data_IF_335660409385
#
_entry.id   IF_335660409385
#
_cell.length_a   1.000
_cell.length_b   1.000
_cell.length_c   1.000
_cell.angle_alpha   90.00
_cell.angle_beta   90.00
_cell.angle_gamma   90.00
#
_symmetry.space_group_name_H-M   'P 1'
#
loop_
_entity.id
_entity.type
_entity.pdbx_description
1 polymer ?
#
# COMPACT_ATOMS: atom_id res chain seq x y z
N UNK A 1 -6.50 19.45 13.30
CA UNK A 1 -7.01 19.28 14.88
C UNK A 1 -8.17 20.28 15.28
N UNK A 2 -9.11 19.54 15.84
CA UNK A 2 -10.25 20.67 16.68
C UNK A 2 -9.40 21.34 17.07
N UNK A 3 -10.78 23.08 17.25
CA UNK A 3 -10.00 23.88 17.85
C UNK A 3 -10.35 23.86 19.13
N UNK A 4 -10.97 23.53 19.75
CA UNK A 4 -11.67 22.95 21.38
C UNK A 4 -10.62 21.72 21.84
N UNK A 5 -9.83 21.09 21.44
CA UNK A 5 -8.73 20.52 22.08
C UNK A 5 -7.54 21.51 22.10
N UNK A 6 -6.83 22.37 21.53
CA UNK A 6 -5.74 23.41 21.80
C UNK A 6 -6.14 24.40 22.28
N UNK A 7 -7.33 24.82 23.34
CA UNK A 7 -7.42 25.52 23.64
C UNK A 7 -7.57 24.98 25.35
N UNK A 8 -7.96 23.90 25.29
CA UNK A 8 -8.18 23.05 26.26
C UNK A 8 -6.55 22.96 26.69
N UNK A 9 -5.92 22.45 25.99
CA UNK A 9 -4.43 22.09 25.95
C UNK A 9 -3.46 23.73 26.51
N UNK A 10 -4.12 24.76 25.80
CA UNK A 10 -3.35 26.32 26.11
C UNK A 10 -3.56 26.40 27.66
N UNK A 11 -5.05 26.12 27.95
CA UNK A 11 -5.20 26.52 29.30
C UNK A 11 -4.65 25.36 30.46
N UNK A 12 -4.61 24.17 29.73
CA UNK A 12 -3.43 23.57 30.92
C UNK A 12 -2.11 23.61 31.18
N UNK A 13 -1.28 24.28 30.03
CA UNK A 13 -0.11 25.00 29.75
C UNK A 13 0.33 26.20 30.96
N UNK A 14 -0.78 26.88 31.17
CA UNK A 14 -1.16 27.57 32.02
C UNK A 14 -1.53 27.66 33.17
N UNK A 15 -2.15 26.17 33.36
CA UNK A 15 -2.42 25.95 34.49
C UNK A 15 -3.71 26.43 34.94
N UNK A 16 -4.34 26.92 34.23
CA UNK A 16 -5.82 27.47 34.28
C UNK A 16 -6.40 26.77 34.49
N UNK A 17 -7.50 25.60 35.67
CA UNK A 17 -8.05 25.13 35.94
C UNK A 17 -9.17 24.62 36.04
N UNK A 18 -9.34 26.08 36.56
CA UNK A 18 -11.12 26.80 36.06
C UNK A 18 -11.93 26.99 34.64
N UNK A 19 -10.62 27.36 33.77
CA UNK A 19 -10.96 27.39 32.34
C UNK A 19 -11.19 26.20 31.72
N UNK A 20 -10.51 25.18 32.30
CA UNK A 20 -10.40 23.55 31.30
C UNK A 20 -11.69 23.02 32.17
N UNK A 21 -12.37 23.23 33.22
CA UNK A 21 -13.33 23.02 33.79
C UNK A 21 -15.02 23.46 32.80
N UNK A 22 -14.50 24.57 32.24
CA UNK A 22 -15.59 25.74 31.69
C UNK A 22 -15.25 24.88 30.49
N UNK A 23 -14.44 24.85 30.25
CA UNK A 23 -14.06 24.46 28.19
C UNK A 23 -14.84 22.55 28.35
N UNK A 24 -14.20 22.29 29.53
CA UNK A 24 -14.90 20.50 29.72
C UNK A 24 -16.56 20.88 29.41
N UNK A 25 -17.15 21.36 30.35
CA UNK A 25 -18.57 21.66 30.55
C UNK A 25 -19.34 22.30 28.92
N UNK A 26 -18.75 23.38 28.34
CA UNK A 26 -18.76 23.97 26.87
C UNK A 26 -18.65 22.36 25.56
N UNK A 27 -17.97 22.10 26.33
CA UNK A 27 -17.80 20.39 24.91
C UNK A 27 -19.05 18.86 25.77
N UNK A 28 -19.50 18.83 26.45
CA UNK A 28 -20.53 18.39 27.42
C UNK A 28 -21.84 18.49 26.39
N UNK A 29 -21.86 19.98 26.09
CA UNK A 29 -22.72 20.14 25.39
C UNK A 29 -22.90 20.48 24.24
N UNK A 30 -21.73 19.93 23.48
CA UNK A 30 -21.78 19.47 21.72
C UNK A 30 -22.44 18.03 21.71
N UNK A 31 -22.48 17.77 20.07
CA UNK A 31 -23.35 16.56 19.80
C UNK A 31 -22.93 16.72 18.50
N UNK A 32 -21.85 15.75 18.38
CA UNK A 32 -21.50 14.65 19.26
C UNK A 32 -20.56 15.02 20.21
N UNK A 33 -20.50 14.63 21.41
CA UNK A 33 -19.92 14.86 22.63
C UNK A 33 -18.63 14.29 22.35
N UNK A 34 -17.42 15.31 22.43
CA UNK A 34 -15.80 14.94 22.07
C UNK A 34 -14.81 13.94 22.94
N UNK A 35 -15.65 12.46 22.73
CA UNK A 35 -15.25 11.93 24.05
C UNK A 35 -13.90 11.87 23.93
N UNK A 36 -12.81 10.99 23.00
CA UNK A 36 -11.76 11.25 22.60
C UNK A 36 -10.75 12.02 23.43
N UNK A 37 -11.28 13.34 22.76
CA UNK A 37 -10.24 14.58 23.07
C UNK A 37 -10.50 14.90 24.54
N UNK A 38 -11.55 14.55 25.13
CA UNK A 38 -12.01 14.51 26.36
C UNK A 38 -11.24 14.00 27.42
N UNK A 39 -10.99 12.08 27.16
CA UNK A 39 -9.85 11.52 27.73
C UNK A 39 -8.90 11.70 27.79
N UNK A 40 -8.60 12.94 26.60
CA UNK A 40 -7.03 13.11 26.19
C UNK A 40 -6.59 13.76 27.13
N UNK A 41 -7.59 15.20 27.38
CA UNK A 41 -7.19 16.20 28.18
C UNK A 41 -7.19 15.54 29.59
N UNK A 42 -8.09 14.69 30.10
CA UNK A 42 -8.28 14.14 31.44
C UNK A 42 -6.91 13.59 31.47
N UNK A 43 -6.31 12.82 30.81
CA UNK A 43 -5.29 12.42 30.75
C UNK A 43 -3.74 13.43 31.19
N UNK A 44 -4.23 14.28 30.43
CA UNK A 44 -2.80 15.54 30.93
C UNK A 44 -3.22 16.02 32.16
N UNK A 45 -4.44 16.18 32.60
CA UNK A 45 -4.91 16.99 33.64
C UNK A 45 -4.00 15.70 35.11
N UNK A 46 -4.05 14.31 34.80
CA UNK A 46 -3.80 13.45 35.38
C UNK A 46 -2.59 13.55 35.67
N UNK A 47 -1.89 14.00 34.72
CA UNK A 47 -0.60 14.10 34.47
C UNK A 47 -0.01 15.44 35.57
N UNK A 48 -0.37 16.46 35.04
CA UNK A 48 0.12 17.24 35.92
C UNK A 48 -0.77 17.06 38.08
N UNK A 49 -0.82 16.46 38.11
CA UNK A 49 -1.20 15.82 39.67
C UNK A 49 -3.08 16.18 39.90
N UNK A 50 -3.43 16.62 39.02
CA UNK A 50 -5.20 17.00 39.35
C UNK A 50 -5.63 15.70 39.03
N UNK A 51 -5.50 14.71 40.03
CA UNK A 51 -6.25 13.57 39.90
C UNK A 51 -7.72 13.39 39.76
N UNK A 52 -7.52 13.94 41.26
CA UNK A 52 -8.77 14.09 41.52
C UNK A 52 -10.23 14.71 40.86
N UNK A 53 -9.95 16.35 40.25
CA UNK A 53 -10.56 16.70 39.71
C UNK A 53 -11.04 16.16 38.15
N UNK A 54 -9.52 15.60 37.31
CA UNK A 54 -9.72 14.41 36.51
C UNK A 54 -10.67 13.86 36.54
N UNK A 55 -10.68 12.94 37.82
CA UNK A 55 -11.78 11.47 38.17
C UNK A 55 -13.09 12.51 38.04
N UNK A 56 -13.80 13.40 38.24
CA UNK A 56 -14.93 14.06 38.96
C UNK A 56 -15.29 14.69 37.51
N UNK A 57 -14.58 15.00 36.48
CA UNK A 57 -15.08 15.32 35.38
C UNK A 57 -15.36 13.78 34.19
N UNK A 58 -14.16 13.14 34.72
CA UNK A 58 -15.18 11.85 34.03
C UNK A 58 -16.06 10.73 34.47
N UNK A 59 -15.99 10.91 35.86
CA UNK A 59 -17.97 10.64 36.07
C UNK A 59 -18.89 11.44 35.78
N UNK A 60 -18.48 12.76 35.49
CA UNK A 60 -19.69 13.61 34.89
C UNK A 60 -19.85 13.13 33.25
N UNK A 61 -18.90 13.13 32.52
CA UNK A 61 -18.25 12.83 31.31
C UNK A 61 -19.49 11.30 30.70
N UNK A 62 -19.10 10.59 32.09
CA UNK A 62 -20.02 9.34 31.68
C UNK A 62 -21.19 9.49 32.18
N UNK A 63 -21.72 10.22 33.02
CA UNK A 63 -22.88 10.58 33.31
C UNK A 63 -24.07 11.23 32.05
N UNK A 64 -23.22 11.99 31.48
CA UNK A 64 -23.78 13.35 29.96
C UNK A 64 -23.68 12.14 28.80
N UNK A 65 -23.07 11.32 29.04
CA UNK A 65 -22.94 10.31 27.34
C UNK A 65 -24.02 9.17 27.91
N UNK A 66 -24.31 8.82 29.18
CA UNK A 66 -25.79 7.89 29.90
C UNK A 66 -27.11 8.73 29.38
N UNK A 67 -27.08 9.25 29.75
CA UNK A 67 -28.27 10.64 29.42
C UNK A 67 -27.83 11.01 28.10
N UNK A 68 -27.34 11.14 27.34
CA UNK A 68 -27.50 11.02 25.90
C UNK A 68 -27.43 10.03 24.69
N UNK A 69 -28.12 8.80 25.44
CA UNK A 69 -27.60 7.53 24.94
C UNK A 69 -27.00 7.13 24.51
N UNK A 70 -25.39 7.79 24.09
CA UNK A 70 -24.08 7.21 23.78
C UNK A 70 -23.49 6.37 24.25
N UNK A 71 -23.91 5.20 24.11
CA UNK A 71 -23.76 3.66 24.35
C UNK A 71 -21.71 3.38 23.97
N UNK A 72 -21.41 4.04 22.63
CA UNK A 72 -19.93 3.46 22.84
C UNK A 72 -19.33 4.50 23.40
N UNK A 73 -19.69 5.99 23.67
CA UNK A 73 -18.76 6.87 24.38
C UNK A 73 -18.60 6.45 25.94
N UNK A 74 -20.30 5.95 26.06
CA UNK A 74 -20.18 5.22 27.69
C UNK A 74 -19.40 4.40 27.79
N UNK A 75 -19.36 2.99 27.01
CA UNK A 75 -18.29 1.99 27.39
C UNK A 75 -16.99 2.84 27.12
N UNK A 76 -16.72 3.84 26.18
CA UNK A 76 -15.41 3.73 26.43
C UNK A 76 -14.50 4.74 28.01
N UNK A 77 -15.46 5.48 28.11
CA UNK A 77 -15.26 6.34 29.44
C UNK A 77 -15.34 5.26 30.53
N UNK A 78 -16.08 4.48 30.76
CA UNK A 78 -16.32 3.23 32.07
C UNK A 78 -15.33 2.89 31.96
N UNK A 79 -14.56 2.68 30.75
CA UNK A 79 -13.20 1.80 31.23
C UNK A 79 -12.36 1.92 31.47
N UNK A 80 -12.06 3.33 31.00
CA UNK A 80 -11.14 4.05 31.33
C UNK A 80 -11.42 4.76 33.25
N UNK A 81 -11.99 4.86 33.49
CA UNK A 81 -12.49 5.40 34.71
C UNK A 81 -12.17 4.23 35.64
N UNK A 82 -12.49 2.75 35.20
CA UNK A 82 -12.73 1.23 35.63
C UNK A 82 -10.74 1.36 35.79
N UNK A 83 -10.52 1.75 34.96
CA UNK A 83 -8.85 1.46 35.21
C UNK A 83 -8.03 2.35 36.09
N UNK A 84 -8.71 3.36 36.32
CA UNK A 84 -7.84 4.13 36.82
C UNK A 84 -8.66 4.58 38.35
N UNK A 85 -9.50 3.46 38.76
CA UNK A 85 -10.51 2.99 39.86
C UNK A 85 -9.82 2.68 41.15
N UNK A 86 -9.12 2.85 42.54
CA UNK A 86 -8.58 1.92 43.47
C UNK A 86 -9.01 0.64 43.49
N UNK A 87 -9.98 0.67 43.44
CA UNK A 87 -11.27 -0.63 43.78
C UNK A 87 -12.04 -0.83 42.60
N UNK A 88 -12.65 -2.29 41.98
CA UNK A 88 -13.17 -2.85 41.65
C UNK A 88 -15.32 -2.28 42.10
N UNK A 89 -15.59 -1.35 41.46
CA UNK A 89 -16.92 -1.00 42.55
C UNK A 89 -18.08 -1.69 41.13
N UNK A 90 -18.61 -2.47 41.68
CA UNK A 90 -19.39 -3.38 41.12
C UNK A 90 -20.69 -2.73 40.23
N UNK A 91 -21.55 -1.80 40.64
CA UNK A 91 -21.88 -0.76 40.11
C UNK A 91 -21.45 -0.33 38.41
N UNK A 92 -20.54 0.48 38.25
CA UNK A 92 -19.50 1.07 37.15
C UNK A 92 -19.18 -0.43 36.21
N UNK A 93 -19.61 -1.33 37.05
CA UNK A 93 -18.85 -3.17 36.11
C UNK A 93 -20.78 -3.41 35.20
N UNK A 94 -21.52 -3.36 35.73
CA UNK A 94 -22.95 -3.20 36.16
C UNK A 94 -23.12 -2.08 34.12
N UNK A 95 -22.73 -0.69 35.08
CA UNK A 95 -23.05 -0.16 33.73
C UNK A 95 -22.20 -0.28 32.88
N UNK A 96 -20.95 -0.65 32.69
CA UNK A 96 -20.27 -1.29 31.75
C UNK A 96 -20.28 -2.08 30.84
N UNK A 97 -20.89 -3.34 31.23
CA UNK A 97 -21.38 -4.13 30.82
C UNK A 97 -23.43 -3.98 30.19
N UNK A 98 -23.92 -3.26 30.68
CA UNK A 98 -24.87 -2.35 30.26
C UNK A 98 -24.47 -1.76 28.38
N UNK A 99 -23.69 -1.01 28.60
CA UNK A 99 -23.10 -0.04 27.66
C UNK A 99 -22.44 -1.34 26.40
N UNK A 100 -21.61 -2.05 27.14
CA UNK A 100 -21.02 -2.92 25.91
C UNK A 100 -22.22 -4.18 25.34
N UNK A 101 -23.20 -3.98 25.84
CA UNK A 101 -24.43 -5.51 25.78
C UNK A 101 -24.93 -4.44 24.83
N UNK A 102 -25.30 -3.20 24.66
CA UNK A 102 -25.76 -2.23 23.65
C UNK A 102 -24.75 -1.86 22.72
N UNK A 103 -23.90 -1.67 22.89
CA UNK A 103 -22.67 -2.02 21.39
C UNK A 103 -22.76 -2.90 20.82
N UNK A 104 -22.83 -4.11 21.34
CA UNK A 104 -22.38 -5.72 20.64
C UNK A 104 -23.97 -5.74 20.65
N UNK A 105 -24.84 -5.55 20.65
CA UNK A 105 -26.31 -5.96 20.59
C UNK A 105 -27.12 -6.97 19.32
N UNK A 106 -26.18 -6.47 18.29
CA UNK A 106 -26.02 -7.40 16.64
C UNK A 106 -25.61 -9.00 16.85
N UNK A 107 -24.68 -9.56 17.84
CA UNK A 107 -23.46 -10.51 17.96
C UNK A 107 -24.45 -11.64 18.00
N UNK A 108 -24.58 -13.00 17.70
CA UNK A 108 -25.57 -13.62 17.74
C UNK A 108 -25.20 -14.13 19.07
N UNK A 109 -24.16 -14.35 19.22
CA UNK A 109 -23.30 -15.00 20.47
C UNK A 109 -22.78 -13.95 22.18
N UNK A 110 -23.46 -12.96 21.83
CA UNK A 110 -23.63 -11.99 22.66
C UNK A 110 -24.10 -12.87 24.07
N UNK A 111 -25.32 -13.06 24.36
CA UNK A 111 -25.36 -13.76 25.53
C UNK A 111 -24.85 -15.14 26.12
N UNK A 112 -24.43 -15.64 25.07
CA UNK A 112 -23.56 -16.88 25.41
C UNK A 112 -21.89 -16.09 26.02
N UNK A 113 -21.34 -15.51 25.46
CA UNK A 113 -19.80 -14.82 25.99
C UNK A 113 -20.56 -13.99 27.38
N UNK A 114 -21.26 -13.13 27.89
CA UNK A 114 -21.40 -12.38 28.91
C UNK A 114 -21.67 -13.78 30.23
N UNK A 115 -22.34 -14.77 29.55
CA UNK A 115 -23.14 -15.63 30.70
C UNK A 115 -21.47 -16.83 31.12
N UNK A 116 -20.59 -16.48 30.23
CA UNK A 116 -19.45 -17.10 30.58
C UNK A 116 -18.53 -17.23 31.50
N UNK A 117 -18.76 -15.87 31.09
CA UNK A 117 -17.51 -14.74 31.80
C UNK A 117 -17.41 -14.02 32.98
N UNK A 118 -18.78 -13.42 32.84
CA UNK A 118 -19.87 -12.71 33.87
C UNK A 118 -18.56 -11.30 34.33
N UNK A 119 -18.12 -10.33 33.99
CA UNK A 119 -17.57 -9.27 34.13
C UNK A 119 -18.12 -8.84 35.58
N UNK A 120 -18.86 -9.11 36.16
CA UNK A 120 -19.61 -8.26 37.36
C UNK A 120 -19.17 -9.03 38.61
N UNK A 121 -18.99 -10.26 38.55
CA UNK A 121 -18.10 -11.32 38.99
C UNK A 121 -16.57 -11.22 39.00
N UNK A 122 -15.85 -10.66 37.80
CA UNK A 122 -14.58 -10.91 38.11
C UNK A 122 -13.67 -9.65 39.10
N UNK A 123 -12.36 -10.60 39.81
CA UNK A 123 -11.74 -9.33 39.64
C UNK A 123 -10.58 -8.22 39.50
N UNK A 124 -10.89 -8.63 37.37
CA UNK A 124 -10.09 -7.81 36.48
C UNK A 124 -11.29 -7.67 35.44
N UNK A 125 -12.70 -7.18 35.80
CA UNK A 125 -13.52 -7.16 34.49
C UNK A 125 -13.36 -6.47 33.43
N UNK A 126 -11.93 -5.75 33.56
CA UNK A 126 -11.39 -5.24 31.85
C UNK A 126 -10.88 -6.04 31.09
N UNK A 127 -9.97 -6.94 31.93
CA UNK A 127 -9.63 -8.17 30.89
C UNK A 127 -10.71 -9.45 30.49
N UNK A 128 -11.72 -9.54 31.36
CA UNK A 128 -12.67 -10.22 30.94
C UNK A 128 -13.49 -9.59 29.36
N UNK A 129 -13.97 -8.45 29.73
CA UNK A 129 -14.17 -7.57 28.64
C UNK A 129 -13.22 -7.83 27.66
N UNK A 130 -12.02 -7.58 27.48
CA UNK A 130 -11.38 -7.91 26.55
C UNK A 130 -11.45 -9.29 25.86
N UNK A 131 -11.20 -9.92 26.68
CA UNK A 131 -11.07 -11.74 26.43
C UNK A 131 -13.00 -11.60 25.69
N UNK A 132 -13.76 -11.17 26.11
CA UNK A 132 -15.41 -11.14 25.38
C UNK A 132 -15.24 -10.52 24.08
N UNK A 133 -14.95 -9.13 24.15
CA UNK A 133 -14.33 -8.52 22.71
C UNK A 133 -14.02 -9.44 21.63
N UNK A 134 -12.61 -9.96 21.85
CA UNK A 134 -12.20 -11.08 21.21
C UNK A 134 -12.95 -12.09 20.85
N UNK A 135 -14.05 -12.58 21.39
CA UNK A 135 -15.08 -13.65 20.94
C UNK A 135 -15.45 -12.98 19.67
N UNK A 136 -16.39 -11.79 20.62
CA UNK A 136 -17.54 -11.32 19.40
C UNK A 136 -16.74 -10.68 18.06
N UNK A 137 -16.06 -9.77 18.17
CA UNK A 137 -14.99 -9.75 16.82
C UNK A 137 -14.77 -10.79 16.31
N UNK A 138 -14.86 -12.32 16.58
CA UNK A 138 -14.90 -13.23 15.78
C UNK A 138 -16.25 -14.48 15.71
N UNK A 139 -16.78 -13.30 16.20
CA UNK A 139 -18.43 -14.29 16.09
C UNK A 139 -19.09 -15.07 15.03
N UNK A 140 -19.91 -15.79 15.49
CA UNK A 140 -20.64 -17.03 14.36
C UNK A 140 -20.78 -15.85 12.81
N UNK A 141 -20.64 -16.37 11.81
CA UNK A 141 -21.30 -15.38 10.49
C UNK A 141 -19.78 -14.34 9.84
N UNK A 142 -18.80 -14.11 11.07
CA UNK A 142 -17.81 -13.16 10.35
C UNK A 142 -17.03 -13.81 9.46
N UNK A 143 -16.94 -13.44 8.56
CA UNK A 143 -15.81 -13.70 7.31
C UNK A 143 -14.28 -13.34 8.18
N UNK A 144 -13.63 -14.34 7.60
CA UNK A 144 -12.13 -14.42 8.37
C UNK A 144 -10.83 -15.19 7.22
N UNK A 145 -9.98 -14.91 6.72
CA UNK A 145 -9.06 -15.55 6.97
C UNK A 145 -8.06 -15.77 7.71
N UNK A 146 -7.65 -17.32 7.41
CA UNK A 146 -7.11 -18.10 8.37
C UNK A 146 -5.84 -18.54 7.74
N UNK A 147 -4.54 -18.20 8.14
CA UNK A 147 -2.94 -18.16 7.73
C UNK A 147 -2.66 -19.28 7.18
N UNK A 148 -2.47 -19.72 5.78
CA UNK A 148 -1.95 -21.34 5.49
C UNK A 148 -3.27 -22.26 5.26
N UNK A 149 -4.48 -21.55 5.59
CA UNK A 149 -5.51 -22.58 5.35
C UNK A 149 -6.73 -22.02 4.21
N UNK A 150 -6.71 -20.66 4.15
CA UNK A 150 -7.84 -20.00 3.57
C UNK A 150 -8.83 -18.91 3.88
N UNK A 151 -9.81 -18.61 2.98
CA UNK A 151 -10.82 -17.49 3.59
C UNK A 151 -12.57 -18.59 3.80
N UNK A 152 -12.65 -18.34 5.13
CA UNK A 152 -13.68 -19.27 5.31
C UNK A 152 -14.91 -17.89 6.16
N UNK A 153 -16.03 -18.87 6.83
CA UNK A 153 -16.91 -17.99 7.43
C UNK A 153 -16.96 -18.94 8.94
N UNK A 154 -16.98 -18.20 10.05
CA UNK A 154 -17.00 -18.58 11.45
C UNK A 154 -18.30 -19.06 11.44
N UNK A 155 -18.57 -20.48 11.54
CA UNK A 155 -19.76 -21.59 11.92
C UNK A 155 -20.19 -21.68 13.17
N UNK A 156 -19.26 -21.74 14.25
CA UNK A 156 -19.07 -22.33 15.66
C UNK A 156 -18.47 -21.24 16.42
N UNK A 157 -18.78 -20.90 17.54
CA UNK A 157 -17.58 -20.38 18.75
C UNK A 157 -18.19 -21.37 19.57
N UNK A 158 -16.80 -22.26 20.66
CA UNK A 158 -17.01 -22.78 21.30
C UNK A 158 -16.73 -22.69 22.43
N UNK A 159 -17.32 -21.30 23.83
CA UNK A 159 -16.52 -21.00 25.08
C UNK A 159 -15.76 -22.19 25.93
N UNK A 160 -16.80 -23.58 26.34
CA UNK A 160 -16.40 -24.22 26.98
C UNK A 160 -14.84 -25.22 26.65
N UNK A 161 -14.71 -25.48 25.17
CA UNK A 161 -13.62 -26.02 24.55
C UNK A 161 -12.80 -25.03 24.23
N UNK A 162 -12.50 -23.41 24.21
CA UNK A 162 -11.94 -22.68 23.73
C UNK A 162 -11.34 -22.58 22.40
N UNK A 163 -12.34 -23.01 21.62
CA UNK A 163 -11.93 -22.76 20.14
C UNK A 163 -12.70 -22.15 19.39
N UNK A 164 -13.16 -22.04 18.41
CA UNK A 164 -13.95 -21.67 17.05
C UNK A 164 -13.66 -22.29 16.01
N UNK A 165 -14.84 -22.52 14.85
CA UNK A 165 -14.98 -23.63 13.68
C UNK A 165 -14.72 -22.55 12.45
N UNK A 166 -14.19 -23.02 11.48
CA UNK A 166 -14.43 -21.56 10.18
C UNK A 166 -14.41 -22.69 9.20
N UNK A 167 -15.81 -22.15 8.47
CA UNK A 167 -15.58 -23.50 7.14
C UNK A 167 -15.20 -22.91 6.38
N UNK A 168 -14.46 -23.02 5.18
CA UNK A 168 -13.22 -22.57 4.40
C UNK A 168 -13.86 -23.01 3.10
N UNK A 169 -15.08 -23.77 3.06
CA UNK A 169 -15.32 -24.34 1.82
C UNK A 169 -15.11 -25.97 0.90
N UNK A 170 -15.48 -26.68 0.45
CA UNK A 170 -15.28 -28.16 0.02
C UNK A 170 -14.30 -28.85 1.32
N UNK A 171 -13.77 -28.25 2.38
CA UNK A 171 -13.27 -29.18 3.69
C UNK A 171 -13.58 -29.07 4.68
N UNK A 172 -12.91 -30.10 5.93
CA UNK A 172 -13.74 -30.58 7.00
C UNK A 172 -13.39 -28.61 7.62
N UNK A 173 -14.35 -27.81 8.53
CA UNK A 173 -14.37 -26.68 9.01
C UNK A 173 -12.90 -27.37 9.97
N UNK A 174 -12.18 -25.57 9.75
CA UNK A 174 -10.89 -25.32 10.82
C UNK A 174 -11.39 -25.46 11.68
N UNK A 175 -10.44 -26.38 13.03
CA UNK A 175 -10.75 -25.75 14.48
C UNK A 175 -9.76 -25.17 14.85
N UNK A 176 -10.27 -23.77 15.35
CA UNK A 176 -8.98 -23.20 15.24
C UNK A 176 -9.32 -22.51 17.64
N UNK A 177 -7.70 -23.18 18.47
CA UNK A 177 -7.90 -22.59 19.83
C UNK A 177 -7.84 -21.00 19.99
N UNK A 178 -8.88 -20.69 20.43
CA UNK A 178 -9.20 -19.29 21.10
C UNK A 178 -7.58 -18.13 20.87
N UNK A 179 -6.92 -19.27 22.06
CA UNK A 179 -5.59 -18.81 22.00
C UNK A 179 -4.71 -18.39 21.10
N UNK A 180 -5.08 -18.64 19.70
CA UNK A 180 -4.43 -18.70 18.48
C UNK A 180 -4.83 -17.46 17.47
N UNK A 181 -6.08 -17.64 17.85
CA UNK A 181 -6.86 -16.55 16.89
C UNK A 181 -6.48 -15.20 16.60
N UNK A 182 -5.79 -14.23 17.18
CA UNK A 182 -5.25 -12.79 16.87
C UNK A 182 -3.63 -13.24 16.53
N UNK A 183 -3.19 -14.51 15.93
CA UNK A 183 -1.55 -14.55 15.45
C UNK A 183 -2.47 -14.95 14.48
N UNK A 184 -3.47 -15.78 13.81
CA UNK A 184 -3.18 -16.70 12.24
C UNK A 184 -4.86 -16.80 11.61
N UNK A 185 -5.81 -15.87 12.30
CA UNK A 185 -7.19 -15.13 11.68
C UNK A 185 -6.99 -13.75 11.72
N UNK A 186 -7.33 -13.47 10.65
CA UNK A 186 -7.40 -12.05 10.35
C UNK A 186 -9.06 -12.03 9.69
N UNK A 187 -10.09 -11.14 10.37
CA UNK A 187 -11.04 -10.56 10.18
C UNK A 187 -11.11 -9.76 8.88
N UNK A 188 -12.06 -9.97 7.78
CA UNK A 188 -11.89 -9.33 6.46
C UNK A 188 -13.16 -8.78 6.74
N UNK A 189 -12.58 -7.43 6.14
CA UNK A 189 -13.77 -5.78 6.05
C UNK A 189 -14.59 -5.96 4.83
N UNK A 190 -15.56 -5.79 4.95
CA UNK A 190 -16.97 -5.99 4.41
C UNK A 190 -16.17 -5.17 2.90
N UNK A 191 -17.11 -5.47 1.90
CA UNK A 191 -16.33 -5.89 0.60
C UNK A 191 -15.04 -5.51 0.18
N UNK A 192 -14.32 -6.04 0.83
CA UNK A 192 -13.12 -7.09 0.39
C UNK A 192 -12.65 -8.14 -0.40
N UNK A 193 -11.85 -7.55 -1.49
CA UNK A 193 -11.87 -8.85 -2.29
C UNK A 193 -11.97 -10.52 -1.76
N UNK A 194 -10.99 -10.59 -0.57
CA UNK A 194 -11.16 -11.86 -0.15
C UNK A 194 -12.52 -12.46 0.52
N UNK A 195 -13.41 -11.41 1.41
CA UNK A 195 -14.35 -11.71 1.91
C UNK A 195 -15.45 -11.59 0.94
N UNK A 196 -15.43 -11.63 -0.58
CA UNK A 196 -16.66 -11.60 -1.66
C UNK A 196 -16.25 -13.10 -2.15
N UNK A 197 -15.30 -13.35 -2.14
CA UNK A 197 -14.97 -14.69 -2.48
C UNK A 197 -16.01 -15.92 -1.50
N UNK A 198 -16.44 -15.40 -0.64
CA UNK A 198 -17.47 -16.20 0.35
C UNK A 198 -18.87 -15.64 0.42
N UNK A 199 -18.84 -14.38 0.18
CA UNK A 199 -20.03 -13.62 0.43
C UNK A 199 -21.14 -13.37 -1.10
N UNK A 200 -20.50 -13.40 -2.01
CA UNK A 200 -20.42 -13.43 -3.82
C UNK A 200 -19.55 -13.87 -4.61
N UNK A 201 -19.71 -15.01 -4.35
CA UNK A 201 -18.46 -15.65 -5.46
C UNK A 201 -19.05 -15.34 -7.00
N UNK A 202 -19.83 -15.72 -7.52
CA UNK A 202 -20.51 -15.19 -8.61
C UNK A 202 -19.86 -13.88 -9.01
N UNK A 203 -20.89 -12.98 -8.53
CA UNK A 203 -20.15 -11.20 -9.13
C UNK A 203 -18.51 -11.33 -9.56
N UNK A 204 -18.29 -12.04 -8.17
CA UNK A 204 -16.75 -11.19 -8.14
C UNK A 204 -15.96 -11.86 -9.24
N UNK A 205 -16.49 -13.49 -9.43
CA UNK A 205 -15.86 -14.08 -10.75
C UNK A 205 -16.17 -13.15 -12.07
N UNK A 206 -17.37 -12.45 -12.50
CA UNK A 206 -17.51 -11.88 -13.52
C UNK A 206 -16.96 -10.50 -13.39
N UNK A 207 -16.54 -9.81 -12.46
CA UNK A 207 -15.63 -8.89 -12.08
C UNK A 207 -14.07 -8.77 -12.48
N UNK A 208 -13.86 -10.10 -12.03
CA UNK A 208 -12.54 -10.48 -12.41
C UNK A 208 -11.96 -10.70 -13.50
N UNK A 209 -13.25 -11.16 -14.57
CA UNK A 209 -13.02 -11.73 -16.08
C UNK A 209 -13.44 -10.19 -16.69
N UNK A 210 -14.62 -9.43 -16.34
CA UNK A 210 -15.12 -8.61 -17.17
C UNK A 210 -13.77 -7.35 -16.64
N UNK A 211 -13.49 -6.75 -15.34
CA UNK A 211 -13.03 -5.79 -15.36
C UNK A 211 -11.35 -5.97 -14.74
N UNK A 212 -10.45 -6.85 -15.28
CA UNK A 212 -9.14 -7.31 -14.93
C UNK A 212 -8.24 -6.10 -14.26
N UNK A 213 -8.76 -4.57 -14.44
CA UNK A 213 -7.36 -3.77 -14.04
C UNK A 213 -8.37 -3.33 -12.19
N UNK A 214 -9.52 -3.08 -12.98
CA UNK A 214 -9.83 -3.13 -11.16
C UNK A 214 -10.11 -3.55 -10.20
N UNK A 215 -9.83 -5.47 -10.79
CA UNK A 215 -9.75 -6.41 -9.65
C UNK A 215 -8.55 -6.19 -9.45
N UNK A 216 -7.72 -5.93 -9.94
CA UNK A 216 -6.04 -5.97 -9.15
C UNK A 216 -5.96 -5.37 -8.02
N UNK A 217 -6.89 -3.65 -8.52
CA UNK A 217 -6.93 -2.66 -7.47
C UNK A 217 -7.41 -2.76 -6.14
N UNK A 218 -8.47 -4.14 -6.47
CA UNK A 218 -9.55 -4.35 -5.38
C UNK A 218 -8.60 -5.28 -4.45
N UNK A 219 -7.87 -6.20 -5.16
CA UNK A 219 -6.84 -7.13 -4.56
C UNK A 219 -5.79 -6.41 -3.64
N UNK A 220 -5.56 -5.58 -4.36
CA UNK A 220 -4.03 -4.53 -4.07
C UNK A 220 -4.60 -3.48 -3.18
N UNK A 221 -5.30 -3.03 -2.93
CA UNK A 221 -6.34 -2.42 -1.37
C UNK A 221 -6.48 -2.99 -0.27
N UNK A 222 -6.86 -4.54 -0.86
CA UNK A 222 -7.11 -5.48 0.25
C UNK A 222 -5.53 -6.17 1.20
N UNK A 223 -4.85 -5.61 0.59
CA UNK A 223 -3.54 -6.20 1.21
C UNK A 223 -2.47 -4.55 1.63
N UNK A 224 -1.78 -5.24 2.90
CA UNK A 224 -0.90 -4.09 3.48
C UNK A 224 0.53 -4.37 2.58
N UNK A 225 0.62 -2.74 2.10
CA UNK A 225 1.70 -2.41 1.13
C UNK A 225 2.01 -3.44 -0.35
N UNK A 226 3.47 -3.30 -0.65
CA UNK A 226 3.96 -4.19 -1.64
C UNK A 226 3.75 -5.26 -2.23
N UNK A 227 3.20 -6.03 -3.20
CA UNK A 227 2.58 -7.12 -2.95
C UNK A 227 2.85 -8.45 -3.88
N UNK A 228 3.58 -9.26 -3.56
CA UNK A 228 4.54 -10.16 -4.65
C UNK A 228 3.48 -10.66 -5.69
N UNK A 229 3.54 -11.09 -7.10
CA UNK A 229 3.04 -11.73 -8.22
C UNK A 229 2.61 -13.28 -7.52
N UNK A 230 3.11 -13.91 -6.50
CA UNK A 230 2.56 -15.05 -5.80
C UNK A 230 1.35 -15.06 -5.07
N UNK A 231 1.32 -13.86 -4.07
CA UNK A 231 0.37 -13.47 -3.14
C UNK A 231 -0.79 -12.86 -4.13
N UNK A 232 -0.71 -12.19 -5.43
CA UNK A 232 -1.75 -11.89 -6.14
C UNK A 232 -2.42 -13.39 -6.71
N UNK A 233 -1.95 -14.43 -7.12
CA UNK A 233 -2.20 -15.16 -7.47
C UNK A 233 -2.66 -16.15 -6.63
N UNK A 234 -2.50 -16.37 -5.61
CA UNK A 234 -3.11 -16.81 -4.45
C UNK A 234 -4.70 -16.47 -4.39
N UNK A 235 -4.74 -15.51 -4.25
CA UNK A 235 -5.84 -14.18 -3.78
C UNK A 235 -7.29 -14.58 -5.02
N UNK A 236 -7.05 -14.74 -6.06
CA UNK A 236 -7.79 -15.21 -7.49
C UNK A 236 -7.88 -16.62 -7.38
N UNK A 237 -7.10 -17.84 -6.45
CA UNK A 237 -7.45 -19.19 -6.74
C UNK A 237 -8.96 -19.57 -5.99
N UNK A 238 -9.58 -20.33 -7.33
CA UNK A 238 -10.82 -20.23 -7.22
C UNK A 238 -11.92 -19.25 -7.82
N UNK A 239 -11.43 -18.17 -8.42
CA UNK A 239 -12.09 -17.33 -9.06
C UNK A 239 -11.90 -16.98 -10.83
N UNK A 240 -10.31 -17.26 -10.94
CA UNK A 240 -9.84 -17.32 -12.05
C UNK A 240 -8.72 -18.43 -12.07
N UNK A 241 -9.71 -19.46 -13.46
CA UNK A 241 -8.43 -20.30 -13.93
C UNK A 241 -7.20 -20.37 -14.48
N UNK A 242 -6.52 -21.17 -14.15
CA UNK A 242 -5.14 -21.30 -14.15
C UNK A 242 -4.78 -21.13 -15.32
N UNK A 243 -5.28 -21.53 -16.67
CA UNK A 243 -5.26 -21.24 -18.12
C UNK A 243 -5.56 -19.62 -18.46
N UNK A 244 -6.65 -18.92 -17.33
CA UNK A 244 -6.50 -17.45 -17.93
C UNK A 244 -5.53 -16.90 -17.27
N UNK A 245 -4.46 -17.37 -16.49
CA UNK A 245 -3.90 -16.24 -15.58
C UNK A 245 -3.18 -15.46 -16.31
N UNK A 246 -2.20 -15.85 -17.67
CA UNK A 246 -1.58 -14.80 -18.61
C UNK A 246 -2.19 -13.56 -18.97
N UNK A 247 -3.33 -14.23 -20.07
CA UNK A 247 -4.09 -13.07 -20.38
C UNK A 247 -4.83 -11.70 -19.55
N UNK A 248 -5.38 -12.68 -18.37
CA UNK A 248 -5.84 -11.54 -17.17
C UNK A 248 -4.88 -10.85 -16.95
N UNK A 249 -3.61 -11.08 -16.51
CA UNK A 249 -2.40 -10.41 -16.30
C UNK A 249 -2.28 -8.95 -16.53
N UNK A 250 -2.08 -9.41 -18.12
CA UNK A 250 -1.62 -8.66 -19.12
C UNK A 250 -2.42 -7.47 -19.28
N UNK A 251 -3.60 -7.64 -19.02
CA UNK A 251 -4.85 -6.72 -18.59
C UNK A 251 -4.31 -6.16 -17.50
N UNK A 252 -4.59 -7.02 -16.30
CA UNK A 252 -4.74 -6.28 -15.18
C UNK A 252 -3.90 -5.15 -14.61
N UNK A 253 -2.53 -5.54 -15.20
CA UNK A 253 -1.13 -4.66 -14.84
C UNK A 253 -1.19 -3.82 -15.80
N UNK A 254 -1.88 -3.30 -16.51
CA UNK A 254 -2.20 -2.18 -17.20
C UNK A 254 -3.41 -0.61 -16.63
N UNK A 255 -3.60 -1.00 -15.77
CA UNK A 255 -4.01 -0.09 -15.26
C UNK A 255 -3.83 1.17 -14.40
N UNK A 256 -4.45 1.91 -14.70
CA UNK A 256 -3.19 3.58 -14.19
C UNK A 256 -2.87 3.56 -13.15
N UNK A 257 -3.83 3.31 -11.97
CA UNK A 257 -3.39 3.39 -10.25
C UNK A 257 -2.06 2.14 -10.11
N UNK A 258 -1.85 1.77 -10.88
CA UNK A 258 -1.17 -0.18 -10.67
C UNK A 258 0.50 0.24 -10.94
N UNK A 259 0.85 0.30 -9.64
CA UNK A 259 2.64 0.67 -9.92
C UNK A 259 3.63 -0.70 -9.35
N UNK A 260 4.68 -1.01 -9.74
CA UNK A 260 5.63 -1.89 -9.83
C UNK A 260 6.57 -1.38 -9.59
N UNK A 261 7.17 -1.63 -8.04
CA UNK A 261 8.25 -1.38 -7.48
C UNK A 261 9.80 -2.60 -7.57
N UNK A 262 10.91 -3.12 -7.36
CA UNK A 262 12.11 -3.67 -7.75
C UNK A 262 12.12 -4.33 -9.17
N UNK A 263 13.26 -5.31 -8.95
CA UNK A 263 13.27 -6.08 -10.11
C UNK A 263 13.43 -7.62 -9.69
N UNK A 264 13.64 -7.95 -11.03
CA UNK A 264 13.28 -9.85 -11.02
C UNK A 264 12.70 -10.52 -9.86
N UNK A 265 13.06 -11.20 -9.25
CA UNK A 265 12.50 -11.82 -8.04
C UNK A 265 12.13 -11.19 -6.80
N UNK A 266 12.09 -9.85 -6.77
CA UNK A 266 11.77 -9.01 -5.90
C UNK A 266 10.99 -8.00 -6.48
N UNK A 267 10.28 -8.28 -7.44
CA UNK A 267 9.12 -7.37 -8.25
C UNK A 267 8.04 -7.22 -7.00
N UNK A 268 7.55 -5.87 -6.81
CA UNK A 268 6.34 -6.04 -6.27
C UNK A 268 5.44 -4.72 -6.74
N UNK A 269 4.05 -5.34 -6.09
CA UNK A 269 2.93 -4.40 -7.07
C UNK A 269 2.42 -3.64 -5.93
N UNK A 270 2.13 -2.70 -5.65
CA UNK A 270 0.90 -1.45 -5.21
C UNK A 270 -0.10 -0.77 -5.47
N UNK A 271 -0.93 -0.32 -4.89
CA UNK A 271 -1.97 0.93 -6.13
C UNK A 271 -1.94 2.10 -5.74
N UNK A 272 -2.01 2.98 -5.76
CA UNK A 272 -2.02 4.78 -5.34
C UNK A 272 -3.99 4.73 -5.68
N UNK A 273 -4.48 6.01 -4.47
CA UNK A 273 -5.18 6.38 -4.41
C UNK A 273 -6.05 6.75 -6.17
N UNK A 274 -5.66 7.24 -7.07
CA UNK A 274 -5.21 7.61 -7.96
C UNK A 274 -4.42 7.61 -9.38
N UNK A 275 -4.97 8.08 -10.40
CA UNK A 275 -4.06 7.70 -11.84
C UNK A 275 -2.79 8.99 -11.61
N UNK A 276 -3.45 9.83 -11.19
CA UNK A 276 -2.67 11.41 -11.10
C UNK A 276 -1.79 10.93 -9.81
N UNK A 277 -1.91 10.61 -8.69
CA UNK A 277 -0.94 10.07 -7.48
C UNK A 277 -0.09 8.88 -8.12
N UNK A 278 -0.33 8.15 -9.04
CA UNK A 278 0.64 7.20 -9.58
C UNK A 278 1.50 7.56 -10.48
N UNK A 279 1.12 8.59 -11.18
CA UNK A 279 2.05 9.78 -12.29
C UNK A 279 3.06 10.54 -11.11
N UNK A 280 2.56 11.17 -10.02
CA UNK A 280 3.23 12.23 -9.57
C UNK A 280 4.35 10.92 -9.03
N UNK A 281 3.99 10.06 -8.16
CA UNK A 281 5.06 8.83 -7.46
C UNK A 281 6.13 8.61 -8.81
N UNK A 282 5.74 8.31 -9.76
CA UNK A 282 6.60 7.68 -10.76
C UNK A 282 7.63 8.87 -11.44
N UNK A 283 7.00 10.38 -11.21
CA UNK A 283 7.93 11.39 -11.65
C UNK A 283 9.05 11.90 -10.57
N UNK A 284 8.34 11.48 -9.17
CA UNK A 284 9.52 11.81 -7.95
C UNK A 284 10.66 10.75 -8.34
N UNK A 285 9.64 9.33 -8.65
CA UNK A 285 10.67 8.38 -8.99
C UNK A 285 12.32 8.64 -9.72
N UNK A 286 11.81 9.50 -11.16
CA UNK A 286 12.48 10.06 -12.82
C UNK A 286 13.63 10.91 -11.78
N UNK A 287 12.58 11.48 -10.76
CA UNK A 287 13.67 13.07 -10.60
C UNK A 287 14.78 12.34 -9.57
N UNK A 288 14.43 11.13 -8.91
CA UNK A 288 15.55 10.49 -7.46
C UNK A 288 16.16 9.67 -8.44
N UNK A 289 15.92 8.96 -9.21
CA UNK A 289 16.87 7.79 -9.80
C UNK A 289 18.07 8.69 -10.33
N UNK A 290 18.61 7.38 -9.92
CA UNK A 290 19.93 7.31 -10.87
C UNK A 290 20.31 7.21 -12.19
N UNK A 291 21.29 8.08 -12.84
CA UNK A 291 21.07 7.81 -14.39
C UNK A 291 20.62 6.83 -15.14
N UNK A 292 21.01 5.18 -14.90
CA UNK A 292 20.43 4.44 -15.48
C UNK A 292 19.11 3.68 -15.22
N UNK A 293 18.46 4.12 -14.12
CA UNK A 293 17.54 3.89 -13.82
C UNK A 293 16.28 4.98 -14.02
N UNK A 294 16.69 6.17 -14.34
CA UNK A 294 16.10 6.80 -14.91
C UNK A 294 15.49 6.92 -16.53
N UNK A 295 16.10 5.88 -16.96
CA UNK A 295 15.33 5.12 -18.46
C UNK A 295 14.13 4.50 -17.97
N UNK A 296 14.20 3.43 -17.52
CA UNK A 296 13.36 2.91 -16.58
C UNK A 296 11.87 3.55 -16.10
N UNK A 297 12.26 4.84 -15.22
CA UNK A 297 11.29 5.76 -14.79
C UNK A 297 10.60 6.72 -15.79
N UNK A 298 11.55 7.17 -16.78
CA UNK A 298 11.02 7.87 -18.20
C UNK A 298 9.66 7.32 -19.29
N UNK A 299 10.33 5.98 -19.11
CA UNK A 299 9.65 5.17 -19.83
C UNK A 299 8.33 4.61 -19.42
N UNK A 300 8.28 4.12 -17.93
CA UNK A 300 7.14 3.97 -17.04
C UNK A 300 6.36 4.83 -17.26
N UNK A 301 6.56 6.61 -16.67
CA UNK A 301 5.46 7.74 -16.53
C UNK A 301 4.90 8.28 -18.16
N UNK A 302 6.13 7.90 -19.40
CA UNK A 302 5.97 8.23 -20.61
C UNK A 302 4.34 7.38 -21.06
N UNK A 303 4.29 6.04 -20.37
CA UNK A 303 3.19 5.65 -20.75
C UNK A 303 1.89 5.80 -20.09
N UNK A 304 2.21 6.37 -19.14
CA UNK A 304 0.72 6.85 -18.55
C UNK A 304 0.09 8.20 -19.90
N UNK A 305 0.68 9.03 -20.22
CA UNK A 305 -0.56 9.99 -20.68
C UNK A 305 0.77 10.89 -21.62
N UNK A 306 0.18 11.53 -22.43
CA UNK A 306 1.01 12.80 -23.27
C UNK A 306 1.20 13.39 -22.37
N UNK A 307 0.70 14.26 -21.21
CA UNK A 307 1.26 15.12 -20.12
C UNK A 307 2.39 15.07 -19.59
N UNK A 308 2.19 13.51 -19.25
CA UNK A 308 3.40 12.78 -18.42
C UNK A 308 4.53 12.27 -19.37
N UNK A 309 4.27 12.17 -20.45
CA UNK A 309 5.67 11.52 -21.53
C UNK A 309 6.28 13.13 -21.65
N UNK A 310 5.55 14.23 -22.18
CA UNK A 310 6.13 15.32 -22.03
C UNK A 310 7.27 16.09 -20.77
N UNK A 311 6.43 15.81 -19.23
CA UNK A 311 7.67 16.05 -18.19
C UNK A 311 8.35 14.79 -18.06
N UNK A 312 8.40 13.70 -18.60
CA UNK A 312 9.22 12.83 -18.78
C UNK A 312 10.61 13.14 -19.82
N UNK A 313 10.18 13.73 -20.96
CA UNK A 313 11.16 14.18 -21.83
C UNK A 313 11.86 15.77 -21.39
N UNK A 314 11.16 16.44 -20.75
CA UNK A 314 11.69 17.40 -20.34
C UNK A 314 12.74 17.49 -19.10
N UNK A 315 12.83 16.26 -18.20
CA UNK A 315 13.51 16.07 -17.33
C UNK A 315 14.95 14.95 -17.70
N UNK A 316 14.79 14.47 -18.90
CA UNK A 316 15.58 14.05 -19.40
C UNK A 316 16.54 14.70 -20.38
N UNK A 317 16.39 15.85 -20.80
CA UNK A 317 16.92 16.49 -21.36
C UNK A 317 17.92 18.09 -20.18
N UNK A 318 17.25 18.12 -19.54
CA UNK A 318 17.66 19.02 -18.14
C UNK A 318 19.10 18.51 -17.84
N UNK A 319 19.08 16.58 -17.73
CA UNK A 319 20.69 16.09 -17.29
C UNK A 319 21.23 15.91 -18.39
N UNK A 320 21.32 16.49 -19.46
CA UNK A 320 21.36 15.96 -20.78
C UNK A 320 22.95 16.15 -21.18
N UNK A 321 23.63 17.34 -21.03
CA UNK A 321 24.77 17.90 -21.24
C UNK A 321 25.83 17.14 -20.03
N UNK A 322 25.82 16.89 -19.36
CA UNK A 322 26.34 16.19 -17.83
C UNK A 322 26.20 14.94 -18.27
N UNK A 323 25.58 13.96 -18.69
CA UNK A 323 25.32 12.83 -19.14
C UNK A 323 26.29 12.72 -20.22
N UNK A 324 26.75 13.26 -21.61
CA UNK A 324 27.31 12.76 -22.09
C UNK A 324 28.74 13.13 -21.84
N UNK A 325 28.95 13.89 -21.10
CA UNK A 325 30.66 13.74 -19.79
C UNK A 325 30.65 12.67 -19.39
N UNK A 326 29.74 12.37 -18.78
CA UNK A 326 29.69 11.08 -17.75
C UNK A 326 29.97 9.61 -18.44
N UNK A 327 28.69 9.31 -19.34
CA UNK A 327 28.06 8.05 -19.66
C UNK A 327 27.97 8.08 -21.03
N UNK A 328 28.70 8.38 -21.97
CA UNK A 328 27.70 8.45 -23.50
C UNK A 328 27.75 7.99 -24.31
N UNK A 329 27.70 6.69 -23.94
CA UNK A 329 26.63 5.39 -24.38
C UNK A 329 25.69 5.49 -23.46
N UNK A 330 25.23 5.74 -22.32
CA UNK A 330 23.96 6.30 -21.68
C UNK A 330 23.46 7.05 -22.02
N UNK A 331 24.10 8.21 -22.29
CA UNK A 331 23.88 9.23 -23.36
C UNK A 331 22.75 9.22 -24.31
N UNK A 332 23.33 8.00 -25.24
CA UNK A 332 23.12 7.55 -26.44
C UNK A 332 21.39 6.64 -26.24
N UNK A 333 21.59 5.96 -25.56
CA UNK A 333 20.21 5.70 -24.95
C UNK A 333 19.24 6.31 -24.21
N UNK A 334 19.81 7.26 -23.71
CA UNK A 334 18.93 8.32 -23.35
C UNK A 334 18.47 9.16 -24.35
N UNK A 335 18.65 9.71 -25.46
CA UNK A 335 18.22 10.40 -26.59
C UNK A 335 17.56 9.74 -27.48
N UNK A 336 17.80 8.23 -27.23
CA UNK A 336 17.23 6.77 -28.39
C UNK A 336 15.55 7.05 -27.82
N UNK A 337 15.55 6.90 -26.19
CA UNK A 337 14.58 6.54 -25.45
C UNK A 337 13.48 8.26 -26.25
N UNK A 338 14.25 9.59 -26.54
CA UNK A 338 13.97 10.71 -26.34
C UNK A 338 13.33 10.99 -27.44
N UNK A 339 13.90 9.95 -28.33
CA UNK A 339 13.04 10.62 -29.97
C UNK A 339 11.88 9.77 -29.59
N UNK A 340 11.20 8.93 -28.92
CA UNK A 340 9.81 8.50 -28.66
C UNK A 340 8.82 8.98 -28.04
N UNK A 341 9.43 10.29 -27.48
CA UNK A 341 8.09 10.69 -26.64
C UNK A 341 8.08 12.28 -27.28
N UNK A 342 6.98 12.27 -26.67
CA UNK A 342 5.94 13.98 -27.15
C UNK A 342 7.29 14.82 -27.31
N UNK A 343 7.79 15.51 -28.25
CA UNK A 343 8.16 17.19 -28.20
C UNK A 343 10.01 16.87 -28.24
N UNK A 344 10.29 15.55 -28.22
CA UNK A 344 11.61 14.93 -27.94
C UNK A 344 12.12 14.66 -29.02
N UNK A 345 11.77 14.12 -30.59
CA UNK A 345 12.31 13.84 -31.82
C UNK A 345 13.75 14.61 -32.16
N UNK A 346 12.93 16.14 -32.56
CA UNK A 346 14.30 17.14 -32.51
C UNK A 346 15.29 17.46 -31.92
N UNK A 347 15.05 17.60 -30.86
CA UNK A 347 16.00 17.23 -29.79
C UNK A 347 17.24 15.74 -29.52
N UNK A 348 16.32 14.73 -29.63
CA UNK A 348 17.15 13.54 -30.31
C UNK A 348 18.14 13.47 -31.13
N UNK A 349 17.34 14.14 -31.74
CA UNK A 349 18.26 14.12 -33.24
C UNK A 349 19.66 14.84 -33.11
N UNK A 350 19.59 16.08 -32.58
CA UNK A 350 20.74 17.12 -32.19
C UNK A 350 21.27 16.05 -31.76
N UNK A 351 21.22 15.70 -30.42
CA UNK A 351 22.06 14.90 -29.77
C UNK A 351 22.72 13.26 -29.80
N UNK A 352 22.09 12.86 -30.55
CA UNK A 352 22.86 11.26 -31.22
C UNK A 352 23.72 11.86 -32.56
N UNK A 353 23.44 12.94 -33.46
CA UNK A 353 24.17 13.91 -33.94
C UNK A 353 25.53 14.21 -33.40
N UNK A 354 25.58 14.96 -32.51
CA UNK A 354 26.66 15.08 -31.80
C UNK A 354 27.42 14.44 -30.79
N UNK A 355 26.65 13.19 -30.42
CA UNK A 355 27.48 11.87 -29.79
C UNK A 355 28.19 11.20 -31.20
N UNK A 356 27.10 11.48 -32.23
CA UNK A 356 28.35 10.57 -33.32
C UNK A 356 29.20 10.88 -33.83
N UNK A 357 29.15 12.74 -34.27
CA UNK A 357 30.69 13.42 -34.41
C UNK A 357 31.52 13.96 -33.54
N UNK A 358 31.18 14.04 -32.36
CA UNK A 358 32.16 15.02 -31.09
C UNK A 358 32.69 13.44 -30.40
N UNK A 359 31.62 12.86 -30.40
CA UNK A 359 32.28 11.62 -29.64
C UNK A 359 32.81 10.78 -29.61
N UNK A 360 33.39 9.84 -28.62
CA UNK A 360 34.43 9.11 -28.77
C UNK A 360 33.80 7.71 -28.90
N UNK A 361 34.38 6.99 -30.18
CA UNK A 361 33.19 5.99 -30.64
C UNK A 361 32.69 5.07 -29.84
N UNK A 362 34.15 4.24 -29.03
CA UNK A 362 34.48 3.01 -28.66
C UNK A 362 33.68 3.67 -27.26
N UNK A 363 33.79 4.58 -26.47
CA UNK A 363 33.33 4.58 -25.13
C UNK A 363 31.41 5.01 -25.47
N UNK A 364 31.07 5.87 -26.29
CA UNK A 364 29.84 5.42 -26.58
C UNK A 364 29.03 4.28 -26.76
N UNK A 365 30.00 3.21 -27.97
CA UNK A 365 29.57 1.79 -27.82
C UNK A 365 29.78 0.78 -26.70
N UNK A 366 30.50 0.98 -26.06
CA UNK A 366 30.77 0.13 -24.55
C UNK A 366 29.66 0.67 -23.53
N UNK A 367 29.54 1.94 -23.18
CA UNK A 367 28.75 2.67 -22.81
C UNK A 367 26.93 1.95 -23.18
N UNK A 368 26.37 1.39 -24.33
CA UNK A 368 24.98 0.84 -24.82
C UNK A 368 25.03 -0.23 -24.33
N UNK A 369 23.53 -0.11 -23.40
CA UNK A 369 23.32 -1.88 -22.78
C UNK A 369 22.42 -2.25 -23.98
N UNK A 370 21.58 -1.99 -24.58
CA UNK A 370 20.30 -2.54 -25.19
C UNK A 370 21.23 -2.38 -26.93
N UNK A 371 21.15 -4.00 -27.34
CA UNK A 371 21.55 -4.46 -28.39
C UNK A 371 21.01 -3.51 -29.94
N UNK A 372 20.24 -3.07 -29.79
CA UNK A 372 19.44 -2.09 -31.33
C UNK A 372 19.79 -0.88 -31.12
N UNK A 373 20.06 -0.32 -29.67
CA UNK A 373 20.54 0.99 -29.54
C UNK A 373 22.02 0.99 -30.11
N UNK A 374 22.75 -0.15 -29.89
CA UNK A 374 24.31 -0.56 -30.76
C UNK A 374 24.17 -0.45 -32.05
N UNK A 375 23.18 -1.18 -32.55
CA UNK A 375 23.38 -1.26 -33.66
C UNK A 375 23.09 0.17 -35.06
N UNK A 376 21.89 0.75 -33.95
CA UNK A 376 22.07 2.43 -34.62
C UNK A 376 22.72 3.55 -34.61
N UNK A 377 23.80 2.69 -33.32
CA UNK A 377 24.79 3.77 -32.96
C UNK A 377 26.06 3.57 -34.19
N UNK A 378 26.43 2.56 -34.20
CA UNK A 378 27.44 2.05 -35.66
C UNK A 378 26.79 2.64 -37.12
N UNK A 379 25.64 2.44 -37.03
CA UNK A 379 25.20 3.25 -38.70
C UNK A 379 25.03 4.42 -38.69
N UNK A 380 24.70 4.97 -37.42
CA UNK A 380 25.08 6.68 -37.86
C UNK A 380 26.10 7.39 -37.58
N UNK A 381 27.16 6.12 -37.16
CA UNK A 381 29.02 6.40 -36.87
C UNK A 381 29.07 6.37 -38.90
N UNK A 382 28.66 5.04 -39.62
CA UNK A 382 28.76 5.35 -40.78
C UNK A 382 28.35 6.41 -41.11
N UNK A 383 27.20 6.64 -41.21
CA UNK A 383 27.20 8.11 -42.13
C UNK A 383 27.66 9.44 -41.90
N UNK A 384 28.15 9.58 -40.67
CA UNK A 384 28.64 10.87 -40.09
C UNK A 384 30.11 10.76 -39.80
N UNK A 385 30.49 9.88 -40.07
CA UNK A 385 31.94 9.76 -40.22
C UNK A 385 32.52 8.91 -41.42
N UNK A 386 32.56 8.95 -42.35
CA UNK A 386 32.23 8.32 -43.64
C UNK A 386 33.62 8.44 -44.23
N UNK A 387 34.79 8.02 -43.64
CA UNK A 387 35.88 7.98 -44.05
C UNK A 387 36.55 6.87 -42.93
N UNK A 388 36.22 6.91 -41.45
CA UNK A 388 36.77 6.18 -40.40
C UNK A 388 35.85 5.07 -40.11
N UNK A 389 34.61 5.06 -40.69
CA UNK A 389 33.71 4.41 -40.05
C UNK A 389 34.23 2.75 -40.22
N UNK A 390 34.98 2.30 -41.14
CA UNK A 390 35.32 1.07 -41.11
C UNK A 390 36.29 0.56 -40.00
N UNK A 391 37.43 1.66 -39.44
CA UNK A 391 38.20 1.16 -38.53
C UNK A 391 37.34 1.10 -37.10
N UNK A 392 36.52 2.17 -37.02
CA UNK A 392 35.36 2.23 -35.69
C UNK A 392 34.94 0.63 -35.57
N UNK A 393 34.32 0.10 -36.81
CA UNK A 393 33.22 -1.18 -36.89
C UNK A 393 34.31 -2.07 -36.70
N UNK A 394 35.61 -2.17 -37.07
CA UNK A 394 36.34 -2.76 -37.37
C UNK A 394 37.01 -3.37 -35.78
N UNK A 395 37.10 -2.33 -35.09
CA UNK A 395 37.65 -1.68 -33.77
C UNK A 395 36.57 -2.93 -32.82
N UNK A 396 35.32 -2.30 -32.70
CA UNK A 396 33.96 -2.69 -31.69
C UNK A 396 33.75 -4.26 -32.50
N UNK A 397 33.97 -4.93 -33.45
CA UNK A 397 34.17 -5.98 -33.45
C UNK A 397 34.82 -7.23 -32.54
N UNK A 398 35.98 -6.33 -31.88
CA UNK A 398 36.79 -6.90 -31.31
C UNK A 398 35.81 -7.23 -29.39
N UNK A 399 35.61 -6.70 -29.40
CA UNK A 399 34.51 -6.48 -27.87
C UNK A 399 32.83 -6.52 -28.31
N UNK A 400 32.35 -7.02 -28.99
CA UNK A 400 31.11 -6.95 -29.44
C UNK A 400 31.15 -8.77 -28.84
N UNK A 401 29.96 -9.02 -28.38
CA UNK A 401 29.80 -10.41 -28.07
C UNK A 401 28.70 -11.31 -28.63
N UNK A 402 27.64 -10.65 -29.27
CA UNK A 402 26.47 -11.07 -30.19
C UNK A 402 26.79 -11.91 -31.17
N UNK A 403 26.83 -12.72 -31.67
CA UNK A 403 26.97 -13.59 -32.84
C UNK A 403 26.06 -12.82 -33.77
N UNK A 404 25.17 -12.71 -33.99
CA UNK A 404 24.39 -11.99 -34.99
C UNK A 404 24.99 -10.37 -34.99
N UNK A 405 25.60 -9.46 -34.26
CA UNK A 405 26.24 -8.64 -34.35
C UNK A 405 27.40 -8.54 -34.63
N UNK A 406 28.26 -9.72 -34.48
CA UNK A 406 29.45 -10.17 -35.65
C UNK A 406 29.49 -10.21 -36.64
N UNK A 407 28.43 -11.37 -37.38
CA UNK A 407 27.58 -11.45 -38.28
C UNK A 407 27.64 -10.09 -39.20
N UNK A 408 26.62 -9.32 -38.73
CA UNK A 408 26.48 -8.18 -39.28
C UNK A 408 27.91 -7.17 -39.58
N UNK A 409 28.47 -6.53 -37.92
CA UNK A 409 29.61 -6.18 -38.89
C UNK A 409 30.63 -6.81 -39.61
N UNK A 410 31.23 -8.11 -39.37
CA UNK A 410 32.00 -8.77 -40.40
C UNK A 410 31.09 -8.06 -42.00
N UNK A 411 30.22 -8.78 -41.97
CA UNK A 411 29.35 -8.36 -43.60
C UNK A 411 29.50 -7.31 -44.26
N UNK A 412 29.55 -6.14 -43.54
CA UNK A 412 29.84 -4.56 -43.57
C UNK A 412 31.00 -4.24 -44.17
N UNK A 413 32.16 -4.94 -43.55
CA UNK A 413 33.80 -4.52 -43.35
C UNK A 413 33.57 -5.49 -44.67
N UNK A 414 33.30 -6.58 -45.11
CA UNK A 414 33.87 -7.20 -46.48
C UNK A 414 33.70 -6.42 -47.04
N UNK A 415 32.11 -6.20 -47.87
CA UNK A 415 31.30 -5.29 -48.57
C UNK A 415 32.31 -3.61 -48.58
N UNK A 416 32.63 -3.10 -47.69
CA UNK A 416 33.54 -2.03 -48.05
C UNK A 416 34.67 -2.28 -48.94
N UNK A 417 35.26 -3.13 -48.52
CA UNK A 417 36.51 -3.43 -49.35
C UNK A 417 37.70 -3.65 -48.09
N UNK A 418 37.44 -3.50 -47.09
CA UNK A 418 38.16 -3.18 -46.40
C UNK A 418 38.65 -4.91 -45.27
N UNK A 419 38.88 -5.62 -46.13
CA UNK A 419 39.34 -6.92 -45.68
C UNK A 419 41.03 -7.30 -45.63
N UNK A 420 41.22 -6.73 -46.35
CA UNK A 420 43.30 -7.13 -46.07
C UNK A 420 43.80 -5.58 -46.38
N UNK A 421 44.16 -5.32 -45.00
CA UNK A 421 45.38 -4.45 -44.88
C UNK A 421 46.00 -4.65 -43.41
#
# INVERSE_FOLDING_TARGET
MPRTLQTMRDALDSQEWDRIEELWLEALDQQPIPTLELLEVRRMMWKAGRKTQAMTLLELLVETLEATDDARGTLTALRELIRLANSTDPKKVERLLKAFTTVRQQSPSLDAVIRHYDPTQSRHPLEELETMETWLNHDVGTVVEVQGQGVGRVTEINLKLGNLKVDIGGQRPVSIPFGAVTRYVRVLTEGSFLRLKVEDPESLTASVKNNPGESLVHILEGMDGPVEVASIKSALDGVLPTSGWTSWWTKARKNPRVLSSGTGSRLRYHVTDSAEDAAESLLADLKSAGPRERLKAARNLGQRGQADATRAAELLIEGFDQLIADDPGLAWETADLLATLPGGAETATLYLSELAESGLPLQVLSGIRERACRQSALEQFRVSRTDEWPEIWAEWLLHEKTSSMLDHIARELDQSGVSEA
#
